data_IF_910297310983
#
_entry.id   IF_910297310983
#
_cell.length_a   1.000
_cell.length_b   1.000
_cell.length_c   1.000
_cell.angle_alpha   90.00
_cell.angle_beta   90.00
_cell.angle_gamma   90.00
#
_symmetry.space_group_name_H-M   'P 1'
#
loop_
_entity.id
_entity.type
_entity.pdbx_description
1 polymer ?
#
# COMPACT_ATOMS: atom_id res chain seq x y z
N UNK A 1 -12.77 -5.35 -21.34
CA UNK A 1 -12.63 -5.71 -19.92
C UNK A 1 -13.02 -4.93 -18.67
N UNK A 2 -14.08 -5.67 -17.76
CA UNK A 2 -14.36 -4.79 -16.70
C UNK A 2 -13.29 -4.62 -15.64
N UNK A 3 -12.25 -3.89 -15.48
CA UNK A 3 -11.46 -3.26 -14.40
C UNK A 3 -12.07 -3.37 -13.14
N UNK A 4 -11.61 -3.20 -12.15
CA UNK A 4 -12.01 -2.80 -10.45
C UNK A 4 -11.75 -1.47 -10.85
N UNK A 5 -12.49 -0.81 -9.53
CA UNK A 5 -12.11 0.39 -9.89
C UNK A 5 -10.56 1.03 -9.19
N UNK A 6 -10.11 0.26 -9.05
CA UNK A 6 -8.50 0.80 -8.13
C UNK A 6 -7.76 0.40 -9.38
N UNK A 7 -8.06 -0.52 -10.20
CA UNK A 7 -7.48 -0.53 -11.98
C UNK A 7 -7.56 0.70 -12.97
N UNK A 8 -9.11 0.95 -12.43
CA UNK A 8 -9.50 2.22 -13.23
C UNK A 8 -9.04 3.87 -12.87
N UNK A 9 -8.66 3.94 -11.17
CA UNK A 9 -7.69 4.90 -11.01
C UNK A 9 -6.60 4.90 -11.25
N UNK A 10 -5.97 4.25 -11.69
CA UNK A 10 -4.14 3.77 -12.02
C UNK A 10 -4.16 4.19 -13.70
N UNK A 11 -5.37 3.84 -14.10
CA UNK A 11 -5.56 3.69 -15.60
C UNK A 11 -6.50 5.17 -16.35
N UNK A 12 -6.90 5.48 -15.29
CA UNK A 12 -7.15 7.41 -15.55
C UNK A 12 -5.86 8.37 -15.13
N UNK A 13 -5.40 8.76 -16.44
CA UNK A 13 -5.08 9.91 -16.28
C UNK A 13 -3.32 9.56 -16.59
N UNK A 14 -3.03 8.03 -17.02
CA UNK A 14 -1.65 7.97 -17.07
C UNK A 14 -0.57 8.93 -17.83
N UNK A 15 0.49 8.86 -17.53
CA UNK A 15 1.32 8.02 -16.36
C UNK A 15 1.51 8.40 -15.05
N UNK A 16 0.70 9.63 -14.54
CA UNK A 16 1.09 10.71 -13.31
C UNK A 16 1.00 9.74 -12.53
N UNK A 17 -1.17 8.98 -12.49
CA UNK A 17 -1.36 8.16 -11.11
C UNK A 17 -0.74 6.90 -11.29
N UNK A 18 -0.66 6.45 -11.85
CA UNK A 18 0.55 5.02 -11.46
C UNK A 18 1.80 5.14 -11.04
N UNK A 19 2.48 6.41 -11.25
CA UNK A 19 3.68 7.13 -11.08
C UNK A 19 3.08 7.30 -9.21
N UNK A 20 2.53 7.98 -9.05
CA UNK A 20 1.88 8.82 -7.42
C UNK A 20 1.65 7.18 -6.34
N UNK A 21 0.85 6.80 -7.18
CA UNK A 21 -0.67 5.93 -6.59
C UNK A 21 0.38 4.42 -5.95
N UNK A 22 1.83 4.07 -7.12
CA UNK A 22 2.38 2.72 -7.00
C UNK A 22 3.29 2.60 -7.16
N UNK A 23 4.31 3.60 -7.91
CA UNK A 23 5.61 4.03 -8.57
C UNK A 23 6.55 4.16 -6.99
N UNK A 24 5.95 5.34 -6.74
CA UNK A 24 6.54 6.00 -5.76
C UNK A 24 6.44 5.18 -4.58
N UNK A 25 5.83 4.84 -3.39
CA UNK A 25 4.82 3.90 -2.85
C UNK A 25 6.05 2.50 -3.09
N UNK A 26 5.81 1.84 -3.43
CA UNK A 26 6.77 0.42 -3.72
C UNK A 26 8.20 1.05 -3.82
N UNK A 27 8.74 1.51 -4.89
CA UNK A 27 10.07 2.15 -4.89
C UNK A 27 10.45 2.50 -3.30
N UNK A 28 9.93 3.34 -2.55
CA UNK A 28 10.58 3.45 -1.02
C UNK A 28 9.76 2.58 -0.29
N UNK A 29 8.90 1.64 -0.43
CA UNK A 29 9.26 0.39 0.40
C UNK A 29 10.15 -0.65 0.40
N UNK A 30 10.26 -0.91 -1.06
CA UNK A 30 11.57 -1.44 -1.62
C UNK A 30 12.70 -1.04 -0.90
N UNK A 31 13.69 0.58 -1.15
CA UNK A 31 14.46 1.17 -0.63
C UNK A 31 14.24 0.91 0.78
N UNK A 32 13.08 1.07 1.60
CA UNK A 32 13.26 0.77 2.96
C UNK A 32 14.05 -0.25 3.67
N UNK A 33 12.69 -1.46 2.68
CA UNK A 33 13.65 -2.98 3.18
C UNK A 33 14.87 -3.35 3.05
N UNK A 34 15.71 -2.63 2.07
CA UNK A 34 16.90 -2.89 1.39
C UNK A 34 17.59 -2.01 2.60
N UNK A 35 17.52 -0.75 3.05
CA UNK A 35 18.15 -0.40 4.08
C UNK A 35 18.09 -1.17 5.36
N UNK A 36 16.88 -1.48 5.72
CA UNK A 36 16.94 -2.34 7.07
C UNK A 36 17.57 -3.48 6.93
N UNK A 37 17.50 -4.62 5.64
CA UNK A 37 18.42 -5.14 5.99
C UNK A 37 19.86 -4.77 6.04
N UNK A 38 20.47 -3.86 5.01
CA UNK A 38 21.93 -3.51 5.47
C UNK A 38 22.16 -3.38 7.10
N UNK A 39 21.36 -2.57 7.23
CA UNK A 39 21.27 -2.09 8.72
C UNK A 39 21.27 -3.47 10.02
N UNK A 40 20.73 -4.26 9.59
CA UNK A 40 20.81 -5.54 10.40
C UNK A 40 22.08 -6.21 10.46
N UNK A 41 22.43 -6.67 8.88
CA UNK A 41 23.44 -6.90 8.56
C UNK A 41 25.17 -6.26 8.58
N UNK A 42 25.03 -4.97 8.64
CA UNK A 42 26.57 -4.13 8.91
C UNK A 42 26.35 -4.06 10.66
N UNK A 43 25.36 -4.41 11.44
CA UNK A 43 24.97 -4.24 12.83
C UNK A 43 26.23 -4.32 13.65
N UNK A 44 27.58 -4.79 13.47
CA UNK A 44 28.95 -5.43 13.77
C UNK A 44 29.47 -4.02 13.54
N UNK A 45 29.55 -3.41 12.22
CA UNK A 45 30.82 -2.41 11.58
C UNK A 45 30.52 -1.30 11.21
N UNK A 46 29.74 -0.16 11.12
CA UNK A 46 29.46 0.65 11.07
C UNK A 46 27.87 1.50 10.86
N UNK A 47 27.56 1.26 11.91
CA UNK A 47 25.41 1.50 12.43
C UNK A 47 25.52 2.71 12.38
N UNK A 48 25.81 4.08 12.60
CA UNK A 48 25.56 5.27 12.26
C UNK A 48 24.94 6.06 11.00
N UNK A 49 25.15 5.54 10.30
CA UNK A 49 25.04 6.29 8.91
C UNK A 49 23.71 5.26 8.13
N UNK A 50 23.93 4.47 7.94
CA UNK A 50 22.83 3.78 7.60
C UNK A 50 21.30 3.89 8.21
N UNK A 51 21.26 3.92 9.51
CA UNK A 51 20.16 4.21 10.37
C UNK A 51 19.59 5.15 10.64
N UNK A 52 20.21 6.36 10.01
CA UNK A 52 19.68 7.94 9.60
C UNK A 52 19.16 7.43 8.64
N UNK A 53 19.50 6.87 7.30
CA UNK A 53 19.08 6.79 6.33
C UNK A 53 17.65 6.09 6.36
N UNK A 54 17.38 4.77 7.14
CA UNK A 54 16.25 3.93 7.61
C UNK A 54 15.39 4.75 8.05
N UNK A 55 15.64 5.63 8.85
CA UNK A 55 14.34 6.55 9.95
C UNK A 55 14.30 7.46 8.91
N UNK A 56 15.11 7.98 8.16
CA UNK A 56 14.37 8.88 7.05
C UNK A 56 13.12 8.69 6.05
N UNK A 57 13.97 7.21 5.87
CA UNK A 57 12.64 6.69 4.61
C UNK A 57 11.32 6.12 5.06
N UNK A 58 11.75 5.07 6.86
CA UNK A 58 10.47 5.41 7.34
C UNK A 58 9.61 6.29 7.10
N UNK A 59 10.49 7.31 7.83
CA UNK A 59 8.68 8.73 8.40
C UNK A 59 8.82 9.45 6.96
N UNK A 60 9.28 9.16 5.75
CA UNK A 60 9.01 9.80 4.39
C UNK A 60 7.72 8.63 4.02
N UNK A 61 7.90 7.36 3.95
CA UNK A 61 7.34 6.12 3.48
C UNK A 61 5.63 6.47 3.89
N UNK A 62 5.72 6.61 5.24
CA UNK A 62 4.61 6.52 6.15
C UNK A 62 3.66 7.91 6.04
N UNK A 63 4.04 8.93 6.15
CA UNK A 63 3.46 10.32 5.55
C UNK A 63 3.02 10.21 4.03
N UNK A 64 3.62 9.77 2.88
CA UNK A 64 3.22 9.84 2.01
C UNK A 64 2.45 8.89 1.87
N UNK A 65 2.37 7.79 2.18
CA UNK A 65 1.11 6.74 2.14
C UNK A 65 -0.01 7.48 2.82
N UNK A 66 0.15 8.29 3.96
CA UNK A 66 -0.85 8.48 4.57
C UNK A 66 -1.45 9.99 3.90
N UNK A 67 -0.79 10.18 2.84
CA UNK A 67 -1.34 11.57 2.46
C UNK A 67 -2.36 10.58 0.62
N UNK A 68 -2.19 9.50 0.23
CA UNK A 68 -2.41 8.25 -0.31
C UNK A 68 -3.83 8.08 0.20
N UNK A 69 -3.72 7.59 0.97
CA UNK A 69 -4.55 6.91 1.89
C UNK A 69 -5.81 7.74 2.42
N UNK A 70 -5.36 8.69 2.73
CA UNK A 70 -6.07 9.86 2.87
C UNK A 70 -7.41 10.35 2.02
N UNK A 71 -6.32 11.05 0.89
CA UNK A 71 -6.93 11.10 -1.08
C UNK A 71 -7.68 10.28 -1.13
N UNK A 72 -7.53 8.80 -1.28
CA UNK A 72 -8.30 7.70 -1.58
C UNK A 72 -9.98 7.62 -0.83
N UNK A 73 -9.92 8.03 0.63
CA UNK A 73 -10.62 8.14 1.62
C UNK A 73 -11.59 9.54 1.74
N UNK A 74 -10.94 10.36 1.13
CA UNK A 74 -11.68 11.43 1.29
C UNK A 74 -12.24 11.81 -0.66
N UNK A 75 -11.63 11.64 -1.55
CA UNK A 75 -12.01 11.93 -2.90
C UNK A 75 -12.68 10.71 -3.50
N UNK A 76 -12.27 9.44 -3.92
CA UNK A 76 -12.31 8.35 -3.99
C UNK A 76 -13.56 7.76 -3.57
N UNK A 77 -12.99 7.10 -2.43
CA UNK A 77 -13.87 6.30 -1.84
C UNK A 77 -15.44 7.15 -1.89
N UNK A 78 -16.02 8.11 -1.96
CA UNK A 78 -17.15 8.57 -1.65
C UNK A 78 -17.81 8.43 -2.68
N UNK A 79 -17.05 8.54 -4.00
CA UNK A 79 -17.19 8.31 -5.82
C UNK A 79 -17.39 7.45 -6.16
N UNK A 80 -16.84 5.96 -5.39
CA UNK A 80 -17.04 4.39 -6.32
C UNK A 80 -18.27 3.74 -6.04
N UNK A 81 -18.39 3.21 -7.42
CA UNK A 81 -19.64 2.35 -7.62
C UNK A 81 -19.23 1.26 -7.25
N UNK A 82 -18.92 0.25 -6.27
CA UNK A 82 -18.79 -0.86 -5.64
C UNK A 82 -19.36 -2.03 -6.91
N UNK A 83 -18.44 -2.32 -7.19
CA UNK A 83 -18.47 -3.61 -8.47
C UNK A 83 -18.05 -5.08 -7.38
N UNK A 84 -18.40 -5.08 -6.34
CA UNK A 84 -18.77 -6.21 -5.60
C UNK A 84 -17.73 -6.21 -4.85
N UNK A 85 -17.95 -7.28 -4.18
CA UNK A 85 -16.54 -7.68 -2.95
C UNK A 85 -15.19 -7.69 -2.59
N UNK A 86 -14.84 -7.76 -4.32
CA UNK A 86 -13.46 -7.89 -4.97
C UNK A 86 -12.61 -6.74 -4.30
N UNK A 87 -13.48 -5.82 -5.19
CA UNK A 87 -13.08 -4.09 -4.81
C UNK A 87 -13.18 -3.58 -3.41
N UNK A 88 -14.07 -3.87 -2.94
CA UNK A 88 -13.95 -3.64 -1.22
C UNK A 88 -12.82 -4.29 -0.34
N UNK A 89 -12.59 -5.37 -1.00
CA UNK A 89 -11.16 -5.74 -0.35
C UNK A 89 -10.07 -5.30 -1.03
N UNK A 90 -9.78 -4.99 -1.99
CA UNK A 90 -9.04 -4.41 -2.93
C UNK A 90 -8.73 -2.87 -2.03
N UNK A 91 -9.37 -2.12 -2.13
CA UNK A 91 -9.56 -0.47 -1.50
C UNK A 91 -8.95 -1.03 0.29
N UNK A 92 -9.93 -1.44 0.53
CA UNK A 92 -9.93 -2.35 2.26
C UNK A 92 -8.17 -2.47 2.71
N UNK A 93 -8.13 -3.43 1.70
CA UNK A 93 -6.22 -3.96 1.88
C UNK A 93 -5.26 -3.14 1.76
N UNK A 94 -5.54 -1.89 0.24
CA UNK A 94 -4.21 -1.31 0.41
C UNK A 94 -4.64 0.28 0.87
N UNK A 95 -5.87 0.46 1.64
CA UNK A 95 -6.07 1.85 2.82
C UNK A 95 -5.56 1.10 4.09
N UNK A 96 -5.35 0.14 4.49
CA UNK A 96 -5.24 -0.49 5.61
C UNK A 96 -3.66 -0.54 5.68
N UNK A 97 -2.64 -0.59 4.42
CA UNK A 97 -1.54 -0.65 4.43
C UNK A 97 -0.92 0.40 5.37
N UNK A 98 -1.73 1.68 5.32
CA UNK A 98 -1.31 2.65 6.00
C UNK A 98 -0.92 2.29 7.88
N UNK A 99 -2.02 1.54 8.29
CA UNK A 99 -1.97 1.50 9.83
C UNK A 99 -0.08 1.09 9.76
N UNK A 100 0.05 -0.28 8.99
CA UNK A 100 1.51 -0.55 9.39
C UNK A 100 2.76 0.54 9.24
N UNK A 101 2.62 1.07 7.53
CA UNK A 101 3.99 2.14 7.80
C UNK A 101 3.57 3.23 8.35
N UNK A 102 2.71 3.86 8.76
CA UNK A 102 2.09 4.91 10.08
C UNK A 102 2.85 4.53 11.29
N UNK A 103 2.59 3.12 11.74
CA UNK A 103 3.51 2.39 12.67
C UNK A 103 4.91 2.74 13.02
N UNK A 104 5.50 2.20 11.17
CA UNK A 104 6.91 2.29 11.42
C UNK A 104 7.48 3.88 11.55
N UNK A 105 6.66 5.21 11.06
CA UNK A 105 6.55 6.56 10.99
C UNK A 105 6.48 6.69 12.84
N UNK A 106 5.69 6.30 13.29
CA UNK A 106 5.32 6.88 14.70
C UNK A 106 6.79 6.19 15.43
N UNK A 107 7.07 4.77 15.42
CA UNK A 107 8.21 4.18 16.00
C UNK A 107 9.55 4.99 15.50
N UNK A 108 9.51 5.36 14.34
CA UNK A 108 11.09 6.10 14.30
C UNK A 108 10.98 7.87 15.02
N UNK A 109 9.78 8.04 14.64
CA UNK A 109 9.58 9.50 15.41
C UNK A 109 9.78 9.42 17.03
N UNK A 110 9.95 7.84 17.78
CA UNK A 110 9.91 7.51 19.13
C UNK A 110 8.50 7.79 20.05
N UNK A 111 7.44 7.89 19.16
CA UNK A 111 5.86 8.49 19.64
C UNK A 111 5.68 6.92 20.37
N UNK A 112 6.12 5.59 19.73
CA UNK A 112 5.68 4.46 19.73
C UNK A 112 6.83 3.72 20.49
N UNK A 113 7.06 2.94 21.29
CA UNK A 113 7.76 2.22 21.95
C UNK A 113 8.67 2.79 22.77
N UNK A 114 8.85 4.11 23.69
CA UNK A 114 9.58 4.98 23.67
C UNK A 114 10.88 4.67 24.38
N UNK A 115 10.56 3.58 25.98
CA UNK A 115 11.32 2.95 26.36
C UNK A 115 12.06 1.14 25.97
N UNK A 116 11.64 0.90 24.69
CA UNK A 116 11.90 -0.11 24.09
C UNK A 116 13.87 -0.14 23.64
N UNK A 117 14.39 -0.83 23.92
CA UNK A 117 15.83 -1.29 23.52
C UNK A 117 15.85 -0.98 21.50
N UNK A 118 17.31 -0.34 21.39
CA UNK A 118 17.03 -0.25 19.98
C UNK A 118 17.26 -1.37 19.32
N UNK A 119 17.21 -2.87 19.95
CA UNK A 119 16.83 -4.01 19.15
C UNK A 119 15.56 -4.41 19.44
N UNK A 120 14.93 -3.90 20.39
CA UNK A 120 13.47 -4.12 20.17
C UNK A 120 12.67 -3.56 18.88
N UNK A 121 12.92 -2.11 18.76
CA UNK A 121 12.82 -1.06 17.99
C UNK A 121 12.97 -1.86 16.21
N UNK A 122 14.14 -2.05 16.62
CA UNK A 122 14.33 -2.45 14.71
C UNK A 122 13.37 -4.05 14.38
N UNK A 123 13.75 -4.93 15.66
CA UNK A 123 12.42 -5.99 15.58
C UNK A 123 10.91 -5.34 15.35
N UNK A 124 10.16 -4.25 15.83
CA UNK A 124 9.27 -3.73 15.58
C UNK A 124 8.94 -3.26 14.26
N UNK A 125 10.28 -2.64 14.12
CA UNK A 125 10.12 -2.02 12.74
C UNK A 125 9.73 -2.87 11.56
N UNK A 126 10.79 -3.80 11.70
CA UNK A 126 10.96 -5.23 10.60
C UNK A 126 9.68 -6.01 10.83
N UNK A 127 9.19 -6.37 11.67
CA UNK A 127 7.85 -6.76 11.80
C UNK A 127 6.57 -5.98 11.38
N UNK A 128 6.72 -4.48 11.30
CA UNK A 128 5.50 -3.88 10.57
C UNK A 128 5.85 -4.04 9.27
N UNK A 129 7.07 -3.97 8.65
CA UNK A 129 7.36 -3.74 7.38
C UNK A 129 6.96 -4.92 6.86
N UNK A 130 6.70 -6.58 7.39
CA UNK A 130 6.33 -7.08 7.10
C UNK A 130 5.02 -7.15 6.98
N UNK A 131 3.93 -6.94 8.07
CA UNK A 131 2.91 -6.12 7.95
C UNK A 131 2.74 -5.72 6.56
N UNK A 132 3.05 -4.49 6.59
CA UNK A 132 2.90 -3.69 5.26
C UNK A 132 3.27 -4.77 3.78
N UNK A 133 4.05 -5.37 3.47
CA UNK A 133 4.21 -6.29 2.47
C UNK A 133 2.96 -7.19 2.15
N UNK A 134 2.40 -7.67 2.78
CA UNK A 134 1.86 -9.06 3.21
C UNK A 134 0.03 -7.94 2.85
N UNK A 135 -0.13 -7.24 3.63
CA UNK A 135 -1.37 -5.97 3.02
C UNK A 135 -1.15 -5.67 1.52
N UNK A 136 -0.24 -5.08 1.08
CA UNK A 136 -0.36 -4.46 -0.04
C UNK A 136 -0.29 -5.37 -1.15
N UNK A 137 0.61 -6.90 -1.07
CA UNK A 137 0.20 -7.81 -2.36
C UNK A 137 -0.98 -8.16 -2.36
N UNK A 138 -1.76 -8.44 -1.52
CA UNK A 138 -2.93 -8.57 -0.96
C UNK A 138 -4.03 -7.36 -1.95
N UNK A 139 -3.69 -6.48 -1.84
CA UNK A 139 -4.17 -5.34 -2.60
C UNK A 139 -4.00 -5.30 -3.76
N UNK A 140 -2.94 -5.80 -4.29
CA UNK A 140 -2.36 -5.78 -5.62
C UNK A 140 -2.86 -7.47 -5.87
N UNK A 141 -3.12 -8.58 -6.31
CA UNK A 141 -3.93 -9.40 -5.71
C UNK A 141 -5.27 -9.05 -6.47
N UNK A 142 -5.88 -8.80 -5.23
CA UNK A 142 -7.32 -8.53 -5.79
C UNK A 142 -7.38 -7.49 -6.16
N UNK A 143 -6.67 -6.45 -6.47
CA UNK A 143 -6.96 -5.19 -7.10
C UNK A 143 -7.02 -6.08 -9.04
N UNK A 144 -5.94 -6.79 -9.19
CA UNK A 144 -6.24 -6.96 -10.64
C UNK A 144 -6.68 -8.50 -10.85
N UNK A 145 -7.09 -9.17 -9.80
CA UNK A 145 -8.40 -10.05 -10.03
C UNK A 145 -9.62 -10.00 -10.85
N UNK A 146 -10.24 -10.49 -11.77
CA UNK A 146 -11.31 -10.00 -12.30
C UNK A 146 -12.55 -10.82 -11.43
N UNK A 147 -13.52 -8.78 -11.36
CA UNK A 147 -14.49 -8.99 -10.06
C UNK A 147 -15.64 -10.04 -10.58
N UNK A 148 -15.74 -10.31 -11.80
CA UNK A 148 -16.76 -11.86 -12.41
C UNK A 148 -16.31 -13.13 -11.69
N UNK A 149 -15.49 -13.55 -11.04
CA UNK A 149 -14.81 -14.76 -10.13
C UNK A 149 -16.14 -15.16 -8.92
N UNK A 150 -16.18 -13.45 -8.74
CA UNK A 150 -17.41 -13.87 -7.32
C UNK A 150 -18.63 -12.81 -7.30
N UNK A 151 -18.73 -12.80 -8.52
CA UNK A 151 -20.71 -13.06 -8.79
C UNK A 151 -20.82 -11.56 -9.02
N UNK A 152 -20.09 -10.44 -9.91
CA UNK A 152 -20.37 -9.64 -10.22
C UNK A 152 -20.66 -9.63 -11.61
N UNK A 153 -21.85 -9.84 -12.22
CA UNK A 153 -22.73 -10.06 -13.17
C UNK A 153 -22.66 -8.35 -13.77
N UNK A 154 -21.75 -7.94 -14.96
CA UNK A 154 -21.91 -7.34 -15.60
C UNK A 154 -23.49 -7.44 -16.31
N UNK A 155 -24.60 -5.93 -15.91
CA UNK A 155 -25.79 -5.77 -16.35
C UNK A 155 -25.57 -5.95 -18.07
N UNK A 156 -24.80 -6.65 -18.57
CA UNK A 156 -25.08 -6.40 -19.97
C UNK A 156 -26.39 -7.42 -20.91
N UNK A 157 -27.51 -6.26 -20.54
CA UNK A 157 -29.05 -6.69 -21.20
C UNK A 157 -28.30 -6.73 -22.53
N UNK A 158 -28.46 -7.88 -22.96
CA UNK A 158 -28.63 -8.72 -24.13
C UNK A 158 -29.85 -7.83 -24.60
N UNK A 159 -29.93 -6.87 -25.92
CA UNK A 159 -30.55 -6.51 -27.17
C UNK A 159 -30.08 -7.60 -27.26
N UNK A 160 -30.97 -8.70 -28.06
CA UNK A 160 -31.45 -9.54 -28.64
C UNK A 160 -31.98 -8.90 -29.65
N UNK A 161 -31.44 -8.32 -30.53
CA UNK A 161 -31.88 -7.60 -31.40
C UNK A 161 -32.82 -8.44 -32.05
N UNK A 162 -34.38 -8.45 -32.31
CA UNK A 162 -35.57 -8.88 -33.11
C UNK A 162 -34.94 -8.79 -34.69
N UNK A 163 -34.30 -9.73 -35.24
CA UNK A 163 -34.61 -9.64 -37.03
C UNK A 163 -35.20 -11.30 -37.36
N UNK A 164 -36.46 -10.89 -37.66
CA UNK A 164 -37.21 -11.74 -38.72
C UNK A 164 -36.30 -13.22 -38.95
#
# INVERSE_FOLDING_TARGET
>A
MNMTHYMELLAVNQPWNLIFYMVIPVFLAEALVATEFFTVYLKNSHPGNWKKWNKRLGIVLGFYFLGIALQLCVNVIPSIQWRGILDVLAVGSYVSGVIPLMGISFLELGIIAPNKSEDEKMKLHFLLLIAFLIVSHIAMVFGMSDPTLLGWQSNTMEIHHHMK
#
